data_IF_541556464378
#
_entry.id   IF_541556464378
#
_cell.length_a   1.000
_cell.length_b   1.000
_cell.length_c   1.000
_cell.angle_alpha   90.00
_cell.angle_beta   90.00
_cell.angle_gamma   90.00
#
_symmetry.space_group_name_H-M   'P 1'
#
loop_
_entity.id
_entity.type
_entity.pdbx_description
1 polymer ?
#
# COMPACT_ATOMS: atom_id res chain seq x y z
N UNK A 1 -5.74 -26.76 -58.34
CA UNK A 1 -6.35 -26.66 -57.11
C UNK A 1 -5.42 -26.47 -55.93
N UNK A 2 -4.25 -25.58 -56.07
CA UNK A 2 -3.01 -25.62 -55.15
C UNK A 2 -3.54 -24.33 -54.37
N UNK A 3 -3.74 -23.15 -55.35
CA UNK A 3 -3.90 -21.73 -54.59
C UNK A 3 -4.93 -21.30 -53.76
N UNK A 4 -6.27 -21.68 -53.85
CA UNK A 4 -7.20 -21.76 -53.00
C UNK A 4 -7.36 -22.12 -51.60
N UNK A 5 -6.11 -23.12 -50.58
CA UNK A 5 -5.98 -23.38 -49.55
C UNK A 5 -4.73 -22.59 -49.38
N UNK A 6 -3.97 -22.32 -49.94
CA UNK A 6 -3.21 -21.27 -49.16
C UNK A 6 -3.54 -20.21 -48.48
N UNK A 7 -4.45 -19.14 -49.14
CA UNK A 7 -5.52 -18.27 -49.01
C UNK A 7 -5.90 -18.33 -47.63
N UNK A 8 -6.64 -19.52 -47.54
CA UNK A 8 -7.73 -19.78 -46.45
C UNK A 8 -6.85 -19.87 -45.05
N UNK A 9 -5.60 -20.86 -44.96
CA UNK A 9 -4.38 -20.57 -44.34
C UNK A 9 -4.02 -19.32 -43.41
N UNK A 10 -3.58 -18.15 -44.35
CA UNK A 10 -3.56 -17.14 -44.35
C UNK A 10 -4.41 -16.12 -43.33
N UNK A 11 -5.60 -16.32 -44.22
CA UNK A 11 -6.83 -15.70 -43.23
C UNK A 11 -7.35 -16.45 -41.45
N UNK A 12 -6.93 -17.99 -41.49
CA UNK A 12 -6.62 -18.60 -39.88
C UNK A 12 -5.74 -17.66 -39.21
N UNK A 13 -4.39 -17.60 -39.50
CA UNK A 13 -3.64 -16.87 -38.71
C UNK A 13 -3.65 -15.78 -38.00
N UNK A 14 -4.47 -14.65 -38.90
CA UNK A 14 -4.57 -13.25 -38.68
C UNK A 14 -5.67 -13.53 -37.52
N UNK A 15 -6.86 -13.83 -37.95
CA UNK A 15 -7.84 -14.04 -36.97
C UNK A 15 -7.11 -14.56 -35.50
N UNK A 16 -6.56 -15.43 -35.14
CA UNK A 16 -5.95 -16.22 -34.20
C UNK A 16 -4.89 -14.99 -33.51
N UNK A 17 -4.29 -14.02 -34.31
CA UNK A 17 -3.83 -13.22 -33.84
C UNK A 17 -4.28 -11.93 -33.20
N UNK A 18 -5.82 -11.69 -33.45
CA UNK A 18 -6.72 -10.79 -33.04
C UNK A 18 -6.89 -11.06 -31.28
N UNK A 19 -7.41 -12.36 -31.28
CA UNK A 19 -7.70 -12.90 -29.95
C UNK A 19 -7.08 -13.01 -28.75
N UNK A 20 -5.61 -13.20 -28.99
CA UNK A 20 -4.56 -13.10 -28.00
C UNK A 20 -4.03 -11.80 -27.15
N UNK A 21 -4.61 -10.68 -27.62
CA UNK A 21 -4.78 -9.38 -27.65
C UNK A 21 -5.79 -8.67 -26.19
N UNK A 22 -6.75 -9.87 -25.63
CA UNK A 22 -7.35 -9.66 -24.47
C UNK A 22 -6.63 -10.16 -23.11
N UNK A 23 -5.43 -9.98 -23.08
CA UNK A 23 -4.88 -9.92 -21.87
C UNK A 23 -5.64 -8.61 -21.30
N UNK A 24 -6.31 -8.87 -20.14
CA UNK A 24 -6.74 -7.65 -20.03
C UNK A 24 -5.50 -7.05 -18.87
N UNK A 25 -5.19 -5.70 -19.05
CA UNK A 25 -3.83 -5.24 -18.60
C UNK A 25 -4.77 -4.54 -17.06
N UNK A 26 -5.23 -5.35 -16.49
CA UNK A 26 -5.13 -4.90 -15.30
C UNK A 26 -4.47 -3.59 -14.85
N UNK A 27 -4.89 -2.60 -14.33
CA UNK A 27 -4.03 -1.25 -14.09
C UNK A 27 -3.81 -1.57 -12.84
N UNK A 28 -2.68 -1.61 -12.52
CA UNK A 28 -2.18 -1.19 -11.02
C UNK A 28 -2.28 0.20 -10.76
N UNK A 29 -2.87 0.52 -10.04
CA UNK A 29 -2.62 1.87 -9.22
C UNK A 29 -2.02 1.90 -7.57
N UNK A 30 -1.41 2.73 -7.61
CA UNK A 30 -0.73 3.04 -6.15
C UNK A 30 -1.62 4.50 -4.81
N UNK A 31 -2.36 3.78 -4.29
CA UNK A 31 -2.83 4.91 -3.26
C UNK A 31 -2.03 5.01 -2.41
N UNK A 32 -2.05 5.99 -1.49
CA UNK A 32 -1.48 6.60 -0.21
C UNK A 32 -2.70 6.93 0.18
N UNK A 33 -2.03 6.66 1.94
CA UNK A 33 -2.91 7.08 2.78
C UNK A 33 -1.88 6.92 4.52
N UNK A 34 -2.51 8.12 4.94
CA UNK A 34 -1.70 8.54 6.71
C UNK A 34 -2.07 7.60 7.84
N UNK A 35 -1.60 6.96 8.12
CA UNK A 35 -1.81 6.53 9.75
C UNK A 35 -1.16 6.60 10.75
N UNK A 36 -1.97 6.73 11.88
CA UNK A 36 -1.50 7.71 13.14
C UNK A 36 -1.34 6.64 14.21
N UNK A 37 -0.33 6.44 15.05
CA UNK A 37 -0.38 5.63 16.28
C UNK A 37 0.29 6.35 17.29
N UNK A 38 -0.85 6.44 18.31
CA UNK A 38 -0.43 6.73 20.28
C UNK A 38 -0.35 5.98 21.05
N UNK A 39 0.63 6.17 21.85
CA UNK A 39 1.24 5.45 22.50
C UNK A 39 1.73 6.37 23.84
N UNK A 40 2.08 5.41 25.18
CA UNK A 40 2.40 6.15 26.10
C UNK A 40 3.60 5.56 26.97
N UNK A 41 4.73 5.48 27.16
CA UNK A 41 5.51 4.89 27.68
C UNK A 41 6.61 6.11 28.36
N UNK A 42 7.26 5.38 29.37
CA UNK A 42 8.37 6.03 29.91
C UNK A 42 9.40 6.85 29.78
N UNK A 43 9.62 6.37 28.39
CA UNK A 43 10.68 7.18 27.81
C UNK A 43 10.26 7.49 26.61
N UNK A 44 10.58 8.89 26.38
CA UNK A 44 10.08 9.05 24.27
C UNK A 44 10.60 8.13 23.05
N UNK A 45 11.66 7.30 23.31
CA UNK A 45 11.71 6.17 22.59
C UNK A 45 11.33 4.94 22.46
N UNK A 46 10.56 4.45 23.85
CA UNK A 46 9.56 3.31 24.28
C UNK A 46 8.36 3.97 23.61
N UNK A 47 7.78 4.93 23.57
CA UNK A 47 6.58 5.30 23.17
C UNK A 47 6.28 5.96 21.87
N UNK A 48 7.92 6.09 21.06
CA UNK A 48 7.85 6.58 19.52
C UNK A 48 7.67 5.05 19.15
N UNK A 49 8.52 3.88 19.65
CA UNK A 49 8.64 2.66 19.40
C UNK A 49 7.01 2.31 19.04
N UNK A 50 6.19 2.08 19.92
CA UNK A 50 4.76 1.74 20.66
C UNK A 50 3.95 2.47 19.65
N UNK A 51 3.83 3.32 19.63
CA UNK A 51 3.39 4.68 18.51
C UNK A 51 3.15 3.86 17.32
N UNK A 52 4.73 3.84 16.79
CA UNK A 52 4.76 2.87 15.32
C UNK A 52 4.02 1.99 15.32
N UNK A 53 4.47 1.12 16.23
CA UNK A 53 3.95 -0.28 16.09
C UNK A 53 2.14 0.22 16.03
N UNK A 54 1.66 1.38 16.66
CA UNK A 54 -0.01 1.08 16.28
C UNK A 54 -0.03 1.30 15.08
N UNK A 55 0.18 2.73 14.62
CA UNK A 55 0.40 3.08 13.12
C UNK A 55 0.58 1.67 12.54
N UNK A 56 1.39 0.92 12.24
CA UNK A 56 1.72 0.00 11.61
C UNK A 56 0.41 -0.74 11.49
N UNK A 57 0.30 -1.07 12.53
CA UNK A 57 -0.87 -2.40 12.87
C UNK A 57 -1.71 -1.92 12.10
N UNK A 58 -2.62 -0.88 12.43
CA UNK A 58 -3.74 -0.48 11.45
C UNK A 58 -3.64 -0.36 9.67
N UNK A 59 -1.90 0.21 9.28
CA UNK A 59 -1.89 -0.10 8.16
C UNK A 59 -1.68 -1.07 7.61
N UNK A 60 -1.29 -2.20 8.22
CA UNK A 60 -1.42 -3.63 7.77
C UNK A 60 -2.63 -4.22 8.11
N UNK A 61 -3.26 -3.80 8.76
CA UNK A 61 -4.73 -4.19 8.92
C UNK A 61 -5.75 -3.85 7.72
N UNK A 62 -5.55 -3.05 7.19
CA UNK A 62 -6.26 -2.06 5.73
C UNK A 62 -5.24 -2.48 4.99
N UNK A 63 -4.49 -3.34 4.63
CA UNK A 63 -3.54 -4.41 3.50
C UNK A 63 -2.95 -2.76 2.97
N UNK A 64 -2.34 -1.51 3.54
CA UNK A 64 -1.51 -1.09 3.02
C UNK A 64 -0.28 -1.28 3.78
N UNK A 65 1.00 -0.67 3.09
CA UNK A 65 2.34 -1.32 3.29
C UNK A 65 3.49 -0.46 2.82
N UNK A 66 4.58 -0.72 3.11
CA UNK A 66 5.92 0.23 2.59
C UNK A 66 5.42 1.58 3.04
N UNK A 67 5.48 1.63 4.49
CA UNK A 67 5.77 3.01 5.06
C UNK A 67 6.78 3.84 5.14
N UNK A 68 6.65 5.02 4.97
CA UNK A 68 7.72 5.95 5.49
C UNK A 68 7.16 7.09 6.49
N UNK A 69 8.16 7.01 7.64
CA UNK A 69 7.93 8.06 8.89
C UNK A 69 7.75 9.73 8.21
N UNK A 70 6.41 9.98 8.76
CA UNK A 70 6.23 11.64 8.18
C UNK A 70 6.73 12.54 9.58
N UNK A 71 6.67 11.53 10.56
CA UNK A 71 6.98 12.46 12.12
C UNK A 71 5.92 12.28 13.23
N UNK A 72 6.52 13.04 14.46
CA UNK A 72 6.00 12.67 15.73
C UNK A 72 5.82 13.82 16.53
N UNK A 73 4.19 13.91 17.35
CA UNK A 73 4.35 14.61 18.31
C UNK A 73 4.35 14.07 19.47
N UNK A 74 5.02 14.63 20.57
CA UNK A 74 4.87 14.33 21.80
C UNK A 74 4.46 15.49 22.71
N UNK A 75 3.95 15.07 24.02
CA UNK A 75 3.73 15.49 24.58
C UNK A 75 3.70 14.99 26.64
N UNK A 76 3.75 15.77 27.39
CA UNK A 76 3.71 15.24 28.88
C UNK A 76 2.34 15.33 29.36
N UNK A 77 1.49 14.50 29.62
CA UNK A 77 0.30 13.89 29.57
C UNK A 77 -0.20 15.21 30.78
N UNK A 78 0.37 14.97 31.78
CA UNK A 78 0.48 15.48 33.22
C UNK A 78 2.16 16.51 33.39
N UNK A 79 1.22 17.64 34.17
CA UNK A 79 3.06 18.68 34.80
C UNK A 79 3.17 18.22 35.94
N UNK A 80 2.52 17.46 36.55
CA UNK A 80 2.48 16.46 38.05
C UNK A 80 3.38 14.89 38.10
N UNK A 81 3.05 14.35 37.22
CA UNK A 81 3.38 12.89 36.50
C UNK A 81 4.74 13.12 35.57
N UNK A 82 5.97 13.63 35.93
CA UNK A 82 6.93 13.85 34.18
C UNK A 82 7.26 12.55 33.99
N UNK A 83 6.79 11.22 34.85
CA UNK A 83 7.53 9.84 34.66
C UNK A 83 6.96 9.27 32.74
N UNK A 84 5.67 9.99 32.33
CA UNK A 84 5.40 9.36 31.23
C UNK A 84 5.25 10.70 30.34
N UNK A 85 5.64 10.03 29.10
CA UNK A 85 5.55 10.58 27.76
C UNK A 85 4.49 10.11 26.88
N UNK A 86 3.52 10.62 26.33
CA UNK A 86 2.93 10.25 24.91
C UNK A 86 3.06 10.72 23.64
N UNK A 87 3.04 9.68 22.97
CA UNK A 87 3.65 10.46 21.52
C UNK A 87 2.67 9.87 20.78
N UNK A 88 2.29 10.64 19.59
CA UNK A 88 1.73 10.10 18.83
C UNK A 88 2.50 10.26 16.94
N UNK A 89 3.19 8.89 16.42
CA UNK A 89 3.54 9.17 15.20
C UNK A 89 2.92 8.76 13.82
N UNK A 90 2.96 9.62 12.84
CA UNK A 90 2.54 10.05 11.87
C UNK A 90 3.41 8.95 10.84
N UNK A 91 2.77 7.61 9.77
CA UNK A 91 3.67 7.26 9.04
C UNK A 91 2.17 7.16 7.79
N UNK A 92 2.89 7.87 6.37
CA UNK A 92 2.19 7.34 5.31
C UNK A 92 2.93 6.33 4.17
N UNK A 93 1.66 5.30 4.00
CA UNK A 93 1.50 3.98 3.46
C UNK A 93 1.22 3.60 2.15
N UNK A 94 1.09 3.20 1.59
CA UNK A 94 0.81 2.44 -0.25
C UNK A 94 -0.04 1.15 -0.18
N UNK A 95 -1.22 1.40 -1.01
CA UNK A 95 -1.63 0.22 -1.18
C UNK A 95 -1.79 -0.11 -2.96
N UNK A 96 -1.30 -1.13 -3.23
CA UNK A 96 -1.57 -1.53 -4.58
C UNK A 96 -3.18 -1.96 -4.41
N UNK A 97 -3.61 -0.98 -5.65
CA UNK A 97 -5.07 -1.50 -6.27
C UNK A 97 -5.12 -1.97 -7.55
N UNK A 98 -5.82 -2.94 -7.86
CA UNK A 98 -6.14 -3.52 -9.37
C UNK A 98 -7.57 -3.04 -9.60
N UNK A 99 -7.39 -1.57 -10.59
CA UNK A 99 -8.82 -1.43 -11.46
C UNK A 99 -9.21 -2.55 -12.16
N UNK A 100 -10.66 -2.54 -11.76
CA UNK A 100 -11.30 -3.75 -12.95
C UNK A 100 -11.29 -3.14 -14.12
#
# INVERSE_FOLDING_TARGET
MEKINRDAKRLHAIFIAIFTFSGAALAESIVYDDFYGTARYSTIEGALKLAQANALNEANRLQYSNCVFVGYQSKRPNFYDPDWFEVTAAYTCQKRVLYP
#
